data_IF_371375178873
#
_entry.id   IF_371375178873
#
_cell.length_a   1.000
_cell.length_b   1.000
_cell.length_c   1.000
_cell.angle_alpha   90.00
_cell.angle_beta   90.00
_cell.angle_gamma   90.00
#
_symmetry.space_group_name_H-M   'P 1'
#
loop_
_entity.id
_entity.type
_entity.pdbx_description
1 polymer ?
#
# COMPACT_ATOMS: atom_id res chain seq x y z
N UNK A 1 -4.32 -17.44 1.44
CA UNK A 1 -5.51 -16.92 0.40
C UNK A 1 -5.84 -15.49 0.95
N UNK A 2 -5.42 -14.10 0.28
CA UNK A 2 -5.39 -12.82 0.67
C UNK A 2 -5.88 -12.57 -0.70
N UNK A 3 -7.50 -11.45 0.07
CA UNK A 3 -8.42 -10.88 -1.05
C UNK A 3 -9.32 -10.29 -0.59
N UNK A 4 -10.23 -9.71 -0.84
CA UNK A 4 -11.45 -9.22 -0.31
C UNK A 4 -12.01 -9.93 -0.13
N UNK A 5 -12.95 -10.60 1.44
CA UNK A 5 -13.71 -11.57 2.06
C UNK A 5 -15.26 -10.95 1.95
N UNK A 6 -15.31 -9.70 1.01
CA UNK A 6 -16.98 -9.69 1.13
C UNK A 6 -17.67 -9.53 -0.19
N UNK A 7 -16.71 -10.23 -1.37
CA UNK A 7 -17.21 -10.41 -2.85
C UNK A 7 -16.33 -11.73 -2.89
N UNK A 8 -17.31 -11.95 -4.02
CA UNK A 8 -17.01 -13.42 -4.84
C UNK A 8 -15.55 -13.16 -5.52
N UNK A 9 -15.04 -12.28 -5.44
CA UNK A 9 -13.88 -11.60 -6.47
C UNK A 9 -12.42 -11.52 -5.43
N UNK A 10 -11.48 -10.75 -6.22
CA UNK A 10 -10.14 -10.61 -5.54
C UNK A 10 -10.45 -8.98 -5.93
N UNK A 11 -10.29 -8.18 -4.90
CA UNK A 11 -9.90 -6.55 -5.03
C UNK A 11 -9.00 -6.36 -4.16
N UNK A 12 -8.22 -5.20 -4.82
CA UNK A 12 -7.18 -4.46 -4.06
C UNK A 12 -6.82 -2.83 -4.67
N UNK A 13 -8.25 -2.60 -4.74
CA UNK A 13 -7.92 -1.14 -4.91
C UNK A 13 -7.58 -0.26 -4.24
N UNK A 14 -6.63 0.38 -4.85
CA UNK A 14 -5.98 2.18 -4.87
C UNK A 14 -6.53 2.88 -5.87
N UNK A 15 -7.27 4.01 -4.29
CA UNK A 15 -7.80 5.36 -5.20
C UNK A 15 -6.93 6.21 -4.80
N UNK A 16 -6.41 7.48 -5.47
CA UNK A 16 -5.81 8.72 -5.00
C UNK A 16 -6.45 10.01 -5.96
N UNK A 17 -6.95 10.81 -5.25
CA UNK A 17 -7.39 11.81 -5.46
C UNK A 17 -6.38 12.97 -5.10
N UNK A 18 -6.17 14.03 -6.36
CA UNK A 18 -5.44 15.31 -6.54
C UNK A 18 -6.13 16.43 -6.90
N UNK A 19 -5.70 17.65 -6.98
CA UNK A 19 -6.01 18.53 -7.79
C UNK A 19 -6.08 18.62 -9.35
N UNK A 20 -5.53 17.66 -10.04
CA UNK A 20 -5.06 17.59 -11.14
C UNK A 20 -6.49 16.24 -11.71
N UNK A 21 -6.69 15.63 -10.97
CA UNK A 21 -7.62 14.26 -11.14
C UNK A 21 -7.36 13.22 -9.89
N UNK A 22 -7.88 11.94 -10.53
CA UNK A 22 -7.02 10.80 -10.11
C UNK A 22 -6.66 9.46 -10.49
N UNK A 23 -6.20 8.95 -9.33
CA UNK A 23 -5.19 7.84 -9.96
C UNK A 23 -5.74 6.34 -9.35
N UNK A 24 -6.57 5.81 -10.33
CA UNK A 24 -7.32 4.54 -9.75
C UNK A 24 -7.17 3.36 -10.07
N UNK A 25 -6.16 2.09 -9.14
CA UNK A 25 -5.44 0.89 -9.37
C UNK A 25 -6.20 -0.04 -8.91
N UNK A 26 -5.84 -1.45 -9.07
CA UNK A 26 -6.59 -2.61 -8.36
C UNK A 26 -5.63 -3.31 -8.64
N UNK A 27 -4.66 -3.67 -7.57
CA UNK A 27 -3.40 -4.56 -7.58
C UNK A 27 -3.67 -5.85 -7.52
N UNK A 28 -5.05 -5.97 -7.12
CA UNK A 28 -5.09 -7.87 -7.49
C UNK A 28 -5.46 -8.00 -8.71
N UNK A 29 -6.21 -6.92 -9.17
CA UNK A 29 -6.39 -7.14 -11.12
C UNK A 29 -5.60 -6.70 -11.88
N UNK A 30 -4.50 -6.08 -11.33
CA UNK A 30 -3.19 -5.33 -12.10
C UNK A 30 -3.71 -4.74 -13.54
N UNK A 31 -4.67 -3.37 -12.97
CA UNK A 31 -5.04 -2.47 -13.30
C UNK A 31 -4.82 -1.20 -12.67
N UNK A 32 -4.49 -0.43 -13.95
CA UNK A 32 -4.81 1.31 -13.12
C UNK A 32 -4.69 2.23 -14.19
N UNK A 33 -5.06 3.08 -13.71
CA UNK A 33 -6.16 4.52 -14.84
C UNK A 33 -5.80 5.94 -14.01
N UNK A 34 -5.67 6.60 -14.82
CA UNK A 34 -5.32 8.06 -14.24
C UNK A 34 -7.21 8.36 -15.10
N UNK A 35 -7.53 9.13 -14.04
CA UNK A 35 -8.90 9.79 -14.05
C UNK A 35 -8.61 11.66 -14.35
N UNK A 36 -9.88 11.81 -15.45
CA UNK A 36 -9.48 13.49 -15.63
C UNK A 36 -10.61 13.88 -16.25
N UNK A 37 -11.96 14.28 -14.98
CA UNK A 37 -13.02 14.86 -15.10
C UNK A 37 -13.70 13.49 -15.60
N UNK A 38 -14.56 13.05 -16.47
CA UNK A 38 -15.11 11.86 -17.03
C UNK A 38 -14.32 10.86 -18.05
N UNK A 39 -13.20 11.13 -18.15
CA UNK A 39 -12.43 10.08 -19.27
C UNK A 39 -11.54 9.35 -18.21
N UNK A 40 -11.08 8.38 -18.70
CA UNK A 40 -10.56 7.39 -17.85
C UNK A 40 -9.53 6.64 -18.96
N UNK A 41 -8.36 7.42 -18.34
CA UNK A 41 -7.00 6.42 -19.57
C UNK A 41 -6.21 5.56 -18.73
N UNK A 42 -6.33 4.57 -19.81
CA UNK A 42 -5.30 3.15 -18.96
C UNK A 42 -3.91 3.52 -18.43
N UNK A 43 -3.09 3.54 -17.90
CA UNK A 43 -1.42 3.45 -17.46
C UNK A 43 -0.93 2.45 -17.57
N UNK A 44 0.35 2.49 -18.64
CA UNK A 44 0.91 1.41 -18.46
C UNK A 44 1.56 0.79 -17.43
N UNK A 45 1.57 -0.70 -17.48
CA UNK A 45 2.02 -1.27 -15.82
C UNK A 45 2.70 -1.82 -16.23
N UNK A 46 4.24 -2.08 -15.90
CA UNK A 46 5.08 -2.94 -15.65
C UNK A 46 4.55 -4.43 -15.52
N UNK A 47 5.74 -5.39 -15.54
CA UNK A 47 5.51 -7.27 -15.42
C UNK A 47 5.22 -7.07 -14.06
N UNK A 48 4.28 -8.24 -13.69
CA UNK A 48 3.90 -8.53 -11.89
C UNK A 48 5.19 -8.84 -11.59
N UNK A 49 6.05 -8.03 -10.34
CA UNK A 49 7.02 -8.71 -9.84
C UNK A 49 6.04 -9.57 -8.71
N UNK A 50 6.95 -10.61 -8.33
CA UNK A 50 6.54 -10.95 -7.45
C UNK A 50 7.63 -11.00 -5.44
N UNK A 51 6.78 -9.98 -5.07
CA UNK A 51 7.36 -9.51 -4.03
C UNK A 51 7.91 -10.41 -3.22
N UNK A 52 6.70 -10.84 -2.53
CA UNK A 52 7.95 -11.96 -1.55
C UNK A 52 9.09 -12.00 -2.12
N UNK A 53 9.13 -12.65 -3.00
CA UNK A 53 10.96 -12.82 -3.95
C UNK A 53 11.66 -12.50 -3.81
N UNK A 54 11.19 -10.81 -3.99
CA UNK A 54 11.91 -9.76 -4.35
C UNK A 54 12.39 -9.27 -3.14
N UNK A 55 11.65 -9.43 -1.84
CA UNK A 55 11.51 -8.98 -0.14
C UNK A 55 12.90 -10.02 0.00
N UNK A 56 13.20 -11.38 -0.23
CA UNK A 56 13.88 -11.82 0.48
C UNK A 56 15.47 -12.50 -0.34
N UNK A 57 15.22 -11.28 -1.39
CA UNK A 57 16.41 -11.01 -1.99
C UNK A 57 17.17 -9.71 -1.76
N UNK A 58 16.19 -9.09 -1.26
CA UNK A 58 16.50 -7.74 -0.63
C UNK A 58 17.21 -7.90 0.71
N UNK A 59 16.47 -8.93 1.28
CA UNK A 59 16.54 -9.64 3.29
C UNK A 59 18.26 -10.08 2.43
N UNK A 60 18.51 -10.75 1.91
CA UNK A 60 19.43 -12.06 1.37
C UNK A 60 20.88 -10.56 1.18
N UNK A 61 20.44 -9.66 0.32
CA UNK A 61 21.85 -8.48 0.06
C UNK A 61 22.25 -7.53 1.33
N UNK A 62 21.00 -7.34 1.89
CA UNK A 62 21.44 -7.09 3.58
C UNK A 62 22.10 -7.30 4.34
N UNK A 63 22.30 -8.98 4.53
CA UNK A 63 22.91 -9.90 5.11
C UNK A 63 24.16 -10.27 4.50
N UNK A 64 24.62 -10.20 3.25
CA UNK A 64 25.53 -10.72 2.49
C UNK A 64 26.32 -9.24 2.14
N UNK A 65 25.80 -8.53 1.77
CA UNK A 65 26.70 -7.26 1.55
C UNK A 65 26.34 -5.44 1.69
N UNK A 66 25.73 -5.54 2.76
CA UNK A 66 25.39 -4.75 3.34
C UNK A 66 24.14 -3.95 2.61
N UNK A 67 23.55 -4.21 1.51
CA UNK A 67 22.79 -2.86 1.01
C UNK A 67 21.71 -2.96 1.58
N UNK A 68 21.22 -1.88 2.18
CA UNK A 68 19.93 -1.32 2.37
C UNK A 68 18.53 -1.23 1.78
N UNK A 69 17.87 -2.25 2.74
CA UNK A 69 16.44 -2.97 2.01
C UNK A 69 15.95 -1.70 1.70
N UNK A 70 14.62 -1.79 0.57
CA UNK A 70 13.70 -0.38 0.41
C UNK A 70 12.83 -0.17 1.82
N UNK A 71 12.53 -0.74 2.37
CA UNK A 71 11.61 -0.84 3.83
C UNK A 71 12.47 -1.37 5.16
N UNK A 72 12.28 -0.59 6.39
CA UNK A 72 13.49 -0.65 7.24
C UNK A 72 12.06 -1.38 8.10
N UNK A 73 12.87 -2.17 9.39
CA UNK A 73 11.75 -2.45 10.69
C UNK A 73 11.14 -1.47 10.72
N UNK A 74 11.36 0.20 11.24
CA UNK A 74 10.91 1.06 11.03
C UNK A 74 9.70 1.71 10.40
N UNK A 75 9.68 1.17 9.27
CA UNK A 75 8.73 1.19 8.31
C UNK A 75 7.34 0.64 9.14
N UNK A 76 7.77 -0.44 9.06
CA UNK A 76 6.75 -1.77 9.49
C UNK A 76 6.31 -1.01 11.13
N UNK A 77 7.10 -1.01 11.85
CA UNK A 77 6.67 -0.07 13.37
C UNK A 77 5.49 1.01 12.93
N UNK A 78 5.84 2.17 12.13
CA UNK A 78 4.75 3.13 11.63
C UNK A 78 3.70 2.47 11.28
N UNK A 79 3.62 1.57 10.40
CA UNK A 79 2.85 0.77 9.80
C UNK A 79 1.44 0.22 10.90
N UNK A 80 2.40 -0.09 12.15
CA UNK A 80 1.16 -1.10 13.19
C UNK A 80 0.57 0.40 14.18
N UNK A 81 1.22 1.31 14.62
CA UNK A 81 1.00 2.25 15.16
C UNK A 81 -0.28 3.23 14.82
N UNK A 82 -0.68 3.03 12.65
CA UNK A 82 -1.91 3.43 12.42
C UNK A 82 -2.83 2.65 12.58
N UNK A 83 -2.63 1.39 12.75
CA UNK A 83 -2.82 0.48 12.69
C UNK A 83 -3.51 0.25 14.23
N UNK A 84 -3.39 0.55 15.19
CA UNK A 84 -3.32 0.42 16.90
C UNK A 84 -4.38 1.81 17.05
N UNK A 85 -3.94 2.96 16.41
CA UNK A 85 -4.51 4.39 16.62
C UNK A 85 -6.25 4.04 15.84
N UNK A 86 -6.53 3.60 14.68
CA UNK A 86 -7.76 3.11 14.33
C UNK A 86 -8.52 2.23 15.38
N UNK A 87 -7.77 1.20 15.54
CA UNK A 87 -8.73 0.57 16.74
C UNK A 87 -8.80 1.05 17.70
N UNK A 88 -8.43 2.35 18.65
CA UNK A 88 -8.15 3.35 19.58
C UNK A 88 -9.25 4.12 19.21
N UNK A 89 -9.70 4.50 17.99
CA UNK A 89 -10.55 5.54 17.16
C UNK A 89 -11.96 5.21 17.63
N UNK A 90 -11.68 4.03 16.90
CA UNK A 90 -13.27 3.08 17.02
C UNK A 90 -13.93 3.17 18.44
N UNK A 91 -12.56 2.26 19.35
CA UNK A 91 -13.30 1.78 20.81
C UNK A 91 -13.80 3.62 21.24
N UNK A 92 -12.91 4.37 21.10
CA UNK A 92 -13.35 5.49 21.77
C UNK A 92 -14.70 6.95 21.27
N UNK A 93 -15.02 6.07 19.81
CA UNK A 93 -15.67 6.72 18.45
C UNK A 93 -15.03 8.48 18.78
N UNK A 94 -13.80 8.90 18.62
CA UNK A 94 -13.21 9.74 18.85
C UNK A 94 -11.97 9.74 17.67
N UNK A 95 -11.33 10.92 17.08
CA UNK A 95 -10.16 10.93 16.56
C UNK A 95 -9.17 11.18 17.43
N UNK A 96 -8.33 10.65 16.84
CA UNK A 96 -7.03 9.95 17.85
C UNK A 96 -5.89 10.44 16.70
N UNK A 97 -4.81 11.31 17.04
CA UNK A 97 -3.50 11.35 16.98
C UNK A 97 -2.59 10.20 16.81
N UNK A 98 -1.62 10.06 15.72
CA UNK A 98 -0.67 9.07 15.71
C UNK A 98 0.30 9.64 15.60
N UNK A 99 0.92 9.63 17.27
CA UNK A 99 2.45 10.30 17.44
C UNK A 99 3.54 10.03 17.02
N UNK A 100 4.64 9.73 16.31
CA UNK A 100 5.73 9.38 15.91
C UNK A 100 5.60 8.80 14.69
N UNK A 101 4.65 9.47 13.56
CA UNK A 101 5.14 9.63 12.36
C UNK A 101 6.04 10.22 11.72
N UNK A 102 6.42 11.22 12.20
CA UNK A 102 7.58 12.37 11.55
C UNK A 102 8.77 11.51 11.07
N UNK A 103 9.06 11.75 9.85
CA UNK A 103 10.14 11.82 9.14
C UNK A 103 11.14 12.59 8.83
#
# INVERSE_FOLDING_TARGET
MSGCRATRGRSGLIDVAGDEGQLVGDHQLGSAYAVRGLERTPLPLGELVPTVREVLRAFARLILDGEPPLATPEDGARAVLIAEACHRSVESAALVTVSGLDV
#
